data_IF_219617035468
#
_entry.id   IF_219617035468
#
_cell.length_a   1.000
_cell.length_b   1.000
_cell.length_c   1.000
_cell.angle_alpha   90.00
_cell.angle_beta   90.00
_cell.angle_gamma   90.00
#
_symmetry.space_group_name_H-M   'P 1'
#
loop_
_entity.id
_entity.type
_entity.pdbx_description
1 polymer ?
#
# COMPACT_ATOMS: atom_id res chain seq x y z
N UNK A 1 -10.74 -2.84 -9.40
CA UNK A 1 -11.95 -2.66 -10.53
C UNK A 1 -11.46 -1.02 -11.36
N UNK A 2 -12.10 -1.51 -12.39
CA UNK A 2 -11.94 -0.55 -13.16
C UNK A 2 -13.77 -0.30 -14.27
N UNK A 3 -14.19 1.32 -13.74
CA UNK A 3 -15.25 1.69 -14.14
C UNK A 3 -15.98 2.43 -12.75
N UNK A 4 -17.39 1.84 -13.04
CA UNK A 4 -18.44 2.22 -12.19
C UNK A 4 -18.52 1.52 -10.75
N UNK A 5 -18.38 1.57 -9.88
CA UNK A 5 -18.25 0.51 -8.87
C UNK A 5 -19.54 0.24 -8.25
N UNK A 6 -20.37 1.28 -8.51
CA UNK A 6 -21.88 1.05 -7.84
C UNK A 6 -23.02 1.39 -8.99
N UNK A 7 -24.25 0.68 -8.94
CA UNK A 7 -25.38 1.49 -9.55
C UNK A 7 -26.18 2.35 -9.25
N UNK A 8 -27.46 3.29 -9.79
CA UNK A 8 -27.26 4.07 -9.39
C UNK A 8 -28.40 4.20 -8.02
N UNK A 9 -28.90 2.68 -8.20
CA UNK A 9 -29.40 1.95 -7.05
C UNK A 9 -28.28 1.77 -5.91
N UNK A 10 -27.30 1.73 -5.94
CA UNK A 10 -26.46 1.78 -4.81
C UNK A 10 -26.01 0.06 -4.87
N UNK A 11 -26.64 -0.63 -5.37
CA UNK A 11 -26.49 -2.12 -5.96
C UNK A 11 -24.52 -1.94 -6.67
N UNK A 12 -23.98 -2.67 -6.55
CA UNK A 12 -22.91 -3.38 -7.40
C UNK A 12 -22.61 -4.04 -8.20
N UNK A 13 -22.96 -4.05 -9.30
CA UNK A 13 -23.20 -5.49 -10.30
C UNK A 13 -21.97 -6.14 -10.85
N UNK A 14 -21.11 -5.20 -11.05
CA UNK A 14 -20.20 -4.97 -11.92
C UNK A 14 -18.39 -5.59 -11.61
N UNK A 15 -18.21 -5.02 -10.36
CA UNK A 15 -17.15 -5.18 -9.76
C UNK A 15 -17.12 -4.67 -8.11
N UNK A 16 -16.45 -5.15 -6.86
CA UNK A 16 -16.20 -4.97 -6.16
C UNK A 16 -15.01 -4.30 -5.64
N UNK A 17 -14.68 -3.18 -5.05
CA UNK A 17 -12.84 -3.00 -4.89
C UNK A 17 -12.79 -2.68 -3.27
N UNK A 18 -11.93 -3.10 -2.46
CA UNK A 18 -12.22 -3.39 -0.96
C UNK A 18 -10.81 -3.72 -0.40
N UNK A 19 -10.60 -4.29 0.94
CA UNK A 19 -10.05 -4.58 1.45
C UNK A 19 -10.77 -6.20 2.00
N UNK A 20 -9.94 -7.48 2.10
CA UNK A 20 -10.54 -8.75 2.42
C UNK A 20 -9.48 -9.13 3.81
N UNK A 21 -10.05 -9.65 4.69
CA UNK A 21 -9.58 -10.79 5.45
C UNK A 21 -10.05 -12.18 5.13
N UNK A 22 -9.30 -13.34 4.71
CA UNK A 22 -9.64 -14.25 4.96
C UNK A 22 -8.58 -15.15 6.21
N UNK A 23 -9.30 -16.09 6.72
CA UNK A 23 -9.08 -16.82 7.92
C UNK A 23 -8.89 -18.04 7.69
N UNK A 24 -8.38 -19.60 8.25
CA UNK A 24 -8.56 -21.08 8.19
C UNK A 24 -9.50 -20.92 9.66
N UNK A 25 -8.75 -19.91 10.18
CA UNK A 25 -9.67 -19.54 11.90
C UNK A 25 -10.64 -19.00 11.94
N UNK A 26 -11.54 -19.17 13.19
CA UNK A 26 -13.29 -18.37 13.10
C UNK A 26 -12.27 -17.01 13.96
N UNK A 27 -13.30 -16.00 12.82
CA UNK A 27 -13.13 -14.82 12.75
C UNK A 27 -14.24 -13.90 13.71
N UNK A 28 -13.83 -13.09 14.57
CA UNK A 28 -14.76 -12.39 15.60
C UNK A 28 -14.80 -10.96 15.12
N UNK A 29 -15.31 -10.21 16.12
CA UNK A 29 -15.59 -8.56 16.30
C UNK A 29 -14.59 -7.62 15.09
N UNK A 30 -15.79 -8.19 14.09
CA UNK A 30 -14.57 -7.39 12.48
C UNK A 30 -15.02 -5.91 12.75
N UNK A 31 -14.53 -5.08 12.76
CA UNK A 31 -14.42 -3.64 12.11
C UNK A 31 -14.64 -3.24 10.71
N UNK A 32 -14.34 -2.40 10.41
CA UNK A 32 -14.72 -1.45 9.18
C UNK A 32 -14.43 -0.38 9.36
N UNK A 33 -13.09 0.54 9.40
CA UNK A 33 -12.25 1.56 9.77
C UNK A 33 -12.83 2.59 8.15
N UNK A 34 -13.25 3.90 8.72
CA UNK A 34 -13.46 4.74 7.44
C UNK A 34 -12.31 5.84 7.39
N UNK A 35 -11.47 5.36 6.37
CA UNK A 35 -10.29 6.74 6.02
C UNK A 35 -10.94 7.96 4.93
N UNK A 36 -10.33 8.80 4.83
CA UNK A 36 -10.42 10.07 4.28
C UNK A 36 -9.94 9.73 3.01
N UNK A 37 -10.71 10.35 1.87
CA UNK A 37 -10.18 9.91 0.55
C UNK A 37 -8.95 11.15 0.04
N UNK A 38 -8.08 11.36 -0.41
CA UNK A 38 -6.73 12.57 -0.47
C UNK A 38 -7.77 13.41 -1.91
N UNK A 39 -8.60 12.74 -2.42
CA UNK A 39 -9.41 13.61 -3.55
C UNK A 39 -10.96 13.15 -4.16
N UNK A 40 -11.89 13.63 -4.74
CA UNK A 40 -13.24 13.27 -4.84
C UNK A 40 -12.91 12.33 -6.00
N UNK A 41 -13.54 11.16 -5.46
CA UNK A 41 -13.61 9.89 -6.25
C UNK A 41 -14.17 9.59 -7.56
N UNK A 42 -15.08 10.49 -7.55
CA UNK A 42 -16.19 10.59 -8.60
C UNK A 42 -15.40 11.57 -10.08
N UNK A 43 -14.70 11.99 -9.79
CA UNK A 43 -13.29 12.84 -10.66
C UNK A 43 -13.17 12.43 -11.67
N UNK A 44 -12.36 10.88 -11.78
CA UNK A 44 -11.67 10.15 -12.94
C UNK A 44 -12.72 9.83 -13.43
N UNK A 45 -11.80 9.13 -14.30
CA UNK A 45 -12.49 8.13 -15.44
C UNK A 45 -12.95 6.74 -14.79
N UNK A 46 -12.14 6.38 -13.82
CA UNK A 46 -13.13 5.33 -12.82
C UNK A 46 -13.74 6.16 -11.83
N UNK A 47 -14.99 5.95 -11.41
CA UNK A 47 -15.52 6.34 -10.85
C UNK A 47 -16.23 5.37 -9.38
N UNK A 48 -15.87 6.25 -8.03
CA UNK A 48 -15.71 4.75 -7.01
C UNK A 48 -16.92 5.56 -6.25
N UNK A 49 -17.51 4.89 -5.77
CA UNK A 49 -18.72 5.44 -4.55
C UNK A 49 -18.54 5.00 -3.62
N UNK A 50 -18.33 5.50 -2.30
CA UNK A 50 -17.90 5.00 -0.88
C UNK A 50 -16.60 5.95 -0.33
N UNK A 51 -16.45 5.54 0.86
CA UNK A 51 -15.00 5.96 0.74
C UNK A 51 -13.62 4.76 1.33
N UNK A 52 -12.49 4.94 1.28
CA UNK A 52 -11.47 4.14 1.87
C UNK A 52 -11.78 3.88 3.20
N UNK A 53 -11.87 2.42 3.30
CA UNK A 53 -11.84 1.81 4.70
C UNK A 53 -10.98 0.65 4.70
N UNK A 54 -10.14 0.37 5.59
CA UNK A 54 -9.55 -0.28 6.40
C UNK A 54 -10.30 -1.33 7.05
N UNK A 55 -10.35 -2.99 6.92
CA UNK A 55 -10.87 -3.79 8.27
C UNK A 55 -10.05 -4.40 9.47
N UNK A 56 -10.68 -4.72 10.18
CA UNK A 56 -10.01 -5.33 11.25
C UNK A 56 -10.59 -6.31 12.07
N UNK A 57 -9.87 -7.38 12.39
CA UNK A 57 -10.83 -8.66 12.84
C UNK A 57 -9.97 -9.26 13.99
N UNK A 58 -10.68 -9.60 15.09
CA UNK A 58 -9.61 -10.62 15.74
C UNK A 58 -9.83 -12.59 15.26
N UNK A 59 -8.68 -12.35 14.70
CA UNK A 59 -8.22 -14.15 14.08
C UNK A 59 -7.97 -14.80 15.71
N UNK A 60 -8.73 -15.78 15.74
CA UNK A 60 -9.15 -17.18 16.99
C UNK A 60 -8.21 -17.89 16.62
N UNK A 61 -6.91 -17.70 16.51
CA UNK A 61 -5.50 -18.96 16.47
C UNK A 61 -5.25 -19.99 17.95
N UNK A 62 -5.43 -21.02 17.50
CA UNK A 62 -4.88 -21.97 18.48
C UNK A 62 -3.49 -21.53 19.79
N UNK A 63 -2.81 -21.00 18.85
CA UNK A 63 -1.65 -19.84 20.07
C UNK A 63 -1.89 -18.69 20.53
N UNK A 64 -3.54 -18.37 20.20
CA UNK A 64 -3.74 -16.50 20.91
C UNK A 64 -4.52 -16.17 19.75
N UNK A 65 -5.20 -15.38 20.27
CA UNK A 65 -5.98 -14.67 19.61
C UNK A 65 -4.80 -13.24 19.43
N UNK A 66 -5.33 -12.47 17.95
CA UNK A 66 -4.38 -11.32 18.23
C UNK A 66 -5.50 -10.72 16.74
N UNK A 67 -5.39 -9.23 17.10
CA UNK A 67 -6.11 -8.53 15.86
C UNK A 67 -5.38 -8.91 14.64
N UNK A 68 -5.75 -9.00 13.35
CA UNK A 68 -5.78 -8.81 12.00
C UNK A 68 -6.29 -7.56 11.42
N UNK A 69 -5.19 -6.60 10.87
CA UNK A 69 -5.95 -5.81 10.18
C UNK A 69 -5.27 -5.75 8.76
N UNK A 70 -6.50 -5.77 7.69
CA UNK A 70 -6.36 -5.43 6.13
C UNK A 70 -6.15 -4.05 5.59
N UNK A 71 -5.04 -2.79 5.21
CA UNK A 71 -4.95 -1.91 4.92
C UNK A 71 -4.57 -1.85 3.47
N UNK A 72 -5.29 -0.51 2.85
CA UNK A 72 -4.93 0.17 1.44
C UNK A 72 -4.68 1.42 1.40
N UNK A 73 -3.97 2.02 1.98
CA UNK A 73 -3.62 3.62 1.62
C UNK A 73 -3.72 4.08 0.58
N UNK A 74 -4.45 5.63 0.64
CA UNK A 74 -4.39 6.45 -0.76
C UNK A 74 -3.18 6.44 -1.40
N UNK A 75 -3.33 5.74 -2.62
CA UNK A 75 -1.78 5.83 -3.88
C UNK A 75 -1.76 6.87 -4.69
N UNK A 76 -2.80 7.82 -4.51
CA UNK A 76 -3.45 9.10 -5.46
C UNK A 76 -3.09 10.64 -4.38
N UNK A 77 -2.60 10.35 -3.30
CA UNK A 77 -2.49 11.32 -2.32
C UNK A 77 -0.90 11.50 -2.02
N UNK A 78 -0.46 12.84 -1.37
CA UNK A 78 0.51 13.10 -0.63
C UNK A 78 0.91 11.83 0.62
N UNK A 79 2.19 11.76 0.92
CA UNK A 79 2.92 11.64 2.23
C UNK A 79 2.00 11.44 3.45
N UNK A 80 1.27 12.84 4.07
CA UNK A 80 1.10 13.40 4.72
C UNK A 80 -0.31 13.08 5.01
N UNK A 81 -1.09 13.05 3.71
CA UNK A 81 -2.45 12.03 4.16
C UNK A 81 -2.70 10.67 4.22
N UNK A 82 -1.49 9.91 4.03
CA UNK A 82 -1.25 8.65 3.95
C UNK A 82 -0.48 8.64 5.90
N UNK A 83 -0.08 9.17 5.86
CA UNK A 83 0.54 9.55 7.48
C UNK A 83 -1.28 9.39 8.54
N UNK A 84 -1.65 10.75 8.09
CA UNK A 84 -3.25 10.95 8.40
C UNK A 84 -3.86 9.44 8.70
N UNK A 85 -4.01 9.25 7.24
CA UNK A 85 -4.64 7.57 7.06
C UNK A 85 -4.30 6.41 8.44
N UNK A 86 -3.13 5.84 8.23
CA UNK A 86 -2.37 5.60 9.34
C UNK A 86 -2.70 5.45 10.57
N UNK A 87 -2.69 6.80 11.24
CA UNK A 87 -2.68 7.50 12.32
C UNK A 87 -4.69 7.40 12.62
N UNK A 88 -5.26 7.20 12.29
CA UNK A 88 -6.58 7.23 12.06
C UNK A 88 -6.58 5.39 12.53
N UNK A 89 -5.99 4.84 11.62
CA UNK A 89 -6.25 3.17 12.30
C UNK A 89 -5.27 2.87 13.67
N UNK A 90 -4.38 3.89 13.50
CA UNK A 90 -3.84 3.47 15.16
C UNK A 90 -4.29 3.91 15.92
N UNK A 91 -5.03 4.97 16.27
CA UNK A 91 -6.30 5.33 17.24
C UNK A 91 -7.28 4.43 17.47
N UNK A 92 -8.19 4.15 16.29
CA UNK A 92 -9.20 3.26 16.35
C UNK A 92 -8.55 1.93 16.66
N UNK A 93 -7.51 1.04 16.77
CA UNK A 93 -7.26 0.20 17.09
C UNK A 93 -6.66 0.33 18.67
N UNK A 94 -6.39 1.14 19.15
CA UNK A 94 -6.06 1.71 20.43
C UNK A 94 -7.20 1.61 21.30
N UNK A 95 -8.47 2.24 20.53
CA UNK A 95 -9.52 2.05 21.19
C UNK A 95 -10.55 0.77 21.35
N UNK A 96 -9.92 -0.67 20.45
CA UNK A 96 -10.55 -1.96 20.74
C UNK A 96 -9.92 -2.64 22.22
N UNK A 97 -9.04 -3.25 21.82
CA UNK A 97 -8.31 -4.14 22.84
C UNK A 97 -6.97 -3.91 22.81
N UNK A 98 -6.18 -3.14 23.68
CA UNK A 98 -4.92 -2.78 23.41
C UNK A 98 -4.15 -4.19 23.86
N UNK A 99 -4.48 -5.28 24.35
CA UNK A 99 -3.50 -6.59 25.26
C UNK A 99 -3.38 -7.33 23.83
N UNK A 100 -4.29 -7.39 23.06
CA UNK A 100 -3.85 -8.15 22.25
C UNK A 100 -2.86 -8.05 21.29
N UNK A 101 -2.28 -8.82 20.53
CA UNK A 101 -1.09 -8.70 19.51
C UNK A 101 -1.85 -8.05 18.24
N UNK A 102 -1.57 -7.43 17.25
CA UNK A 102 -1.52 -6.72 16.01
C UNK A 102 -0.93 -6.88 15.12
N UNK A 103 -1.55 -7.18 13.98
CA UNK A 103 -0.85 -7.64 12.66
C UNK A 103 -1.51 -6.58 11.76
N UNK A 104 -0.82 -5.41 11.07
CA UNK A 104 -1.04 -4.68 10.06
C UNK A 104 -0.41 -5.36 8.56
N UNK A 105 -1.16 -5.37 7.14
CA UNK A 105 -0.99 -5.81 6.43
C UNK A 105 -1.58 -5.39 5.28
N UNK A 106 -0.72 -5.12 4.02
CA UNK A 106 -1.56 -4.28 3.08
C UNK A 106 -0.60 -3.27 2.27
N UNK A 107 -1.43 -2.82 1.00
CA UNK A 107 -0.72 -2.06 0.05
C UNK A 107 -0.62 -0.29 0.87
N UNK A 108 0.25 -0.01 1.43
CA UNK A 108 0.55 1.35 2.06
C UNK A 108 0.87 2.71 0.98
N UNK A 109 1.09 2.29 -0.36
CA UNK A 109 1.05 3.01 -1.65
C UNK A 109 2.48 3.62 -1.34
N UNK A 110 3.49 3.50 -0.25
CA UNK A 110 4.46 4.19 -0.04
C UNK A 110 5.39 4.74 -1.29
N UNK A 111 5.89 5.84 -1.06
CA UNK A 111 6.31 6.46 -2.00
C UNK A 111 5.68 7.21 -3.32
N UNK A 112 4.37 6.70 -3.28
CA UNK A 112 3.94 7.50 -4.70
C UNK A 112 3.74 8.71 -4.35
N UNK A 113 3.84 9.72 -4.50
CA UNK A 113 2.70 11.42 -5.01
C UNK A 113 2.46 11.50 -5.96
N UNK A 114 1.12 12.27 -5.34
CA UNK A 114 0.01 12.66 -6.32
C UNK A 114 -0.13 13.90 -5.01
N UNK A 115 -0.76 14.89 -6.52
CA UNK A 115 -1.60 16.21 -5.77
C UNK A 115 -3.17 16.19 -6.53
N UNK A 116 -4.01 16.38 -5.55
CA UNK A 116 -5.16 16.97 -6.30
C UNK A 116 -4.62 18.45 -7.11
N UNK A 117 -3.61 18.98 -6.93
CA UNK A 117 -3.54 20.01 -7.81
C UNK A 117 -1.90 19.78 -9.01
N UNK A 118 -1.88 19.45 -10.25
CA UNK A 118 -1.04 18.77 -11.47
C UNK A 118 0.27 19.39 -10.75
N UNK A 119 0.18 20.79 -10.56
CA UNK A 119 1.46 21.63 -10.54
C UNK A 119 2.11 20.87 -9.12
N UNK A 120 2.03 20.73 -8.75
CA UNK A 120 2.53 19.94 -7.16
C UNK A 120 2.74 18.68 -7.29
N UNK A 121 2.20 17.88 -8.33
CA UNK A 121 2.90 16.63 -8.90
C UNK A 121 3.81 16.80 -9.81
N UNK A 122 3.55 17.28 -10.62
CA UNK A 122 4.88 17.72 -11.31
C UNK A 122 5.99 18.29 -10.75
N UNK A 123 6.01 19.56 -9.43
CA UNK A 123 7.03 19.31 -8.68
C UNK A 123 7.57 18.34 -8.19
N UNK A 124 6.64 17.69 -7.52
CA UNK A 124 7.23 16.27 -6.99
C UNK A 124 8.24 15.20 -7.74
N UNK A 125 7.74 14.70 -9.20
CA UNK A 125 8.68 14.91 -10.13
C UNK A 125 9.83 15.19 -10.66
N UNK A 126 10.00 16.61 -10.74
CA UNK A 126 10.96 17.48 -10.72
C UNK A 126 12.15 17.12 -9.71
N UNK A 127 11.73 17.25 -8.45
CA UNK A 127 12.27 17.21 -7.18
C UNK A 127 12.64 15.72 -7.56
N UNK A 128 12.24 14.72 -7.93
CA UNK A 128 12.71 13.61 -7.80
C UNK A 128 13.83 13.47 -9.10
N UNK A 129 13.85 13.64 -10.10
CA UNK A 129 15.18 14.24 -11.12
C UNK A 129 16.02 14.94 -10.65
N UNK A 130 15.82 15.82 -10.09
CA UNK A 130 16.76 16.78 -9.29
C UNK A 130 17.64 15.66 -8.47
N UNK A 131 17.51 14.67 -7.59
CA UNK A 131 17.98 13.80 -6.74
C UNK A 131 18.39 12.70 -7.40
N UNK A 132 18.69 12.86 -8.76
CA UNK A 132 19.21 12.03 -9.20
C UNK A 132 17.98 10.36 -9.37
N UNK A 133 17.39 10.52 -10.84
CA UNK A 133 16.73 8.92 -10.82
C UNK A 133 16.92 7.82 -10.54
N UNK A 134 18.17 7.61 -10.81
CA UNK A 134 19.46 6.72 -10.26
C UNK A 134 19.18 6.26 -9.06
N UNK A 135 19.35 7.50 -8.20
CA UNK A 135 19.81 7.25 -6.51
C UNK A 135 18.39 7.43 -5.94
N UNK A 136 17.11 7.73 -6.60
CA UNK A 136 15.86 7.54 -6.33
C UNK A 136 15.51 5.89 -6.31
N UNK A 137 15.40 5.26 -7.46
CA UNK A 137 15.16 4.46 -8.26
C UNK A 137 15.92 3.26 -6.93
N UNK A 138 17.05 2.91 -6.50
CA UNK A 138 18.30 2.26 -5.93
C UNK A 138 17.92 2.59 -3.88
N UNK A 139 18.00 3.94 -3.91
CA UNK A 139 18.03 3.40 -2.68
C UNK A 139 16.72 4.11 -1.87
N UNK A 140 15.85 5.13 -2.57
CA UNK A 140 14.97 5.51 -1.85
C UNK A 140 13.38 4.66 -2.03
N UNK A 141 12.62 4.41 -3.42
CA UNK A 141 11.81 3.28 -3.27
C UNK A 141 11.99 2.32 -2.47
N UNK A 142 13.01 1.50 -2.91
CA UNK A 142 13.13 0.33 -1.40
C UNK A 142 13.02 0.43 -0.30
N UNK A 143 13.43 1.64 0.18
CA UNK A 143 13.70 2.86 1.67
C UNK A 143 12.54 3.59 1.83
N UNK A 144 11.56 3.65 1.30
CA UNK A 144 10.43 4.91 1.93
C UNK A 144 10.40 5.20 2.94
N UNK A 145 10.31 4.35 4.24
CA UNK A 145 10.79 4.29 5.83
C UNK A 145 11.52 5.71 6.21
N UNK A 146 12.92 5.31 5.09
CA UNK A 146 14.18 6.35 5.71
C UNK A 146 13.81 7.62 4.91
N UNK A 147 13.13 7.82 3.66
CA UNK A 147 13.05 8.92 2.64
C UNK A 147 11.51 9.45 2.63
N UNK A 148 10.70 9.28 1.73
CA UNK A 148 9.69 9.77 1.85
C UNK A 148 8.29 9.74 2.23
N UNK A 149 8.28 8.14 3.45
CA UNK A 149 7.19 8.42 4.42
C UNK A 149 7.49 8.44 5.68
N UNK A 150 8.71 8.60 6.14
CA UNK A 150 9.52 8.57 7.46
C UNK A 150 8.41 8.64 8.40
N UNK A 151 7.16 9.59 8.62
CA UNK A 151 6.56 9.98 9.34
C UNK A 151 5.30 9.23 9.76
N UNK A 152 4.96 8.70 9.10
CA UNK A 152 4.14 7.22 8.93
C UNK A 152 5.07 6.22 9.60
N UNK A 153 6.46 5.70 9.13
CA UNK A 153 6.68 4.63 10.00
C UNK A 153 7.35 5.19 11.19
N UNK A 154 7.64 6.76 11.81
CA UNK A 154 7.99 6.84 13.08
C UNK A 154 6.88 6.84 13.94
N UNK A 155 5.59 7.44 13.31
CA UNK A 155 4.27 6.97 13.87
C UNK A 155 4.08 5.54 14.79
N UNK A 156 4.27 4.50 13.53
CA UNK A 156 4.41 3.16 14.45
C UNK A 156 5.42 2.82 15.15
N UNK A 157 6.54 3.20 15.05
CA UNK A 157 7.98 3.06 16.33
C UNK A 157 7.18 3.72 17.64
N UNK A 158 6.57 5.09 17.56
CA UNK A 158 6.69 5.65 18.84
C UNK A 158 5.10 5.15 19.32
N UNK A 159 4.13 4.17 18.51
CA UNK A 159 3.49 3.48 19.61
C UNK A 159 3.51 1.56 19.49
N UNK A 160 5.00 1.76 19.45
CA UNK A 160 5.58 0.29 19.93
C UNK A 160 5.01 -0.54 18.68
N UNK A 161 4.99 -0.49 17.48
CA UNK A 161 5.01 -0.90 16.05
C UNK A 161 6.54 -1.87 15.77
N UNK A 162 6.24 -2.78 15.71
CA UNK A 162 7.39 -3.33 14.75
C UNK A 162 7.72 -3.50 13.53
N UNK A 163 8.54 -3.36 11.98
CA UNK A 163 7.97 -3.34 10.91
C UNK A 163 9.13 -3.75 10.29
N UNK A 164 10.51 -3.83 10.63
CA UNK A 164 11.82 -3.91 9.62
C UNK A 164 11.79 -5.68 9.78
N UNK A 165 11.65 -6.22 11.16
CA UNK A 165 11.63 -7.42 10.56
C UNK A 165 10.80 -7.95 10.43
N UNK A 166 9.73 -7.90 10.26
CA UNK A 166 8.28 -8.63 9.59
C UNK A 166 8.09 -8.21 8.06
N UNK A 167 9.45 -7.54 7.65
CA UNK A 167 9.49 -7.28 6.01
C UNK A 167 10.63 -7.59 5.55
N UNK A 168 10.87 -7.99 4.68
CA UNK A 168 12.27 -8.17 3.25
C UNK A 168 12.67 -6.91 2.60
N UNK A 169 12.97 -6.11 3.90
CA UNK A 169 13.60 -4.87 3.52
C UNK A 169 14.22 -4.55 2.62
N UNK A 170 13.85 -3.56 1.58
CA UNK A 170 14.57 -3.17 0.42
C UNK A 170 14.10 -3.64 -1.23
N UNK A 171 13.47 -4.93 -0.55
CA UNK A 171 12.84 -5.97 -1.89
C UNK A 171 11.13 -5.20 -2.41
N UNK A 172 11.14 -4.95 -3.42
CA UNK A 172 9.93 -3.95 -4.21
C UNK A 172 8.83 -4.79 -4.36
N UNK A 173 7.78 -4.40 -3.88
CA UNK A 173 6.26 -5.24 -4.32
C UNK A 173 5.51 -4.67 -5.41
N UNK A 174 5.74 -3.48 -5.79
CA UNK A 174 5.39 -3.01 -7.55
C UNK A 174 6.57 -2.97 -8.49
N UNK A 175 6.75 -3.26 -9.92
CA UNK A 175 7.69 -3.34 -10.87
C UNK A 175 7.12 -2.58 -12.06
N UNK A 176 7.05 -1.78 -12.52
CA UNK A 176 6.88 -0.55 -13.36
C UNK A 176 7.39 -0.80 -14.59
N UNK A 177 7.06 -1.11 -15.75
CA UNK A 177 7.56 -1.28 -16.88
C UNK A 177 7.03 -0.04 -17.67
N UNK A 178 7.88 1.24 -18.49
CA UNK A 178 7.29 2.46 -19.32
C UNK A 178 6.97 1.22 -20.59
N UNK A 179 7.49 0.47 -21.54
CA UNK A 179 6.55 0.05 -22.28
C UNK A 179 5.50 -0.81 -22.00
N UNK A 180 4.90 -1.06 -20.86
CA UNK A 180 3.94 -1.95 -20.76
C UNK A 180 2.92 -0.87 -20.71
N UNK A 181 2.21 -0.58 -22.03
CA UNK A 181 0.68 0.30 -22.76
C UNK A 181 -0.43 0.21 -21.65
N UNK A 182 -1.09 -1.45 -20.89
CA UNK A 182 -1.75 -1.13 -19.70
C UNK A 182 -1.31 -0.26 -18.97
N UNK A 183 -0.32 -0.53 -17.88
CA UNK A 183 0.03 -0.01 -17.19
C UNK A 183 0.49 1.60 -17.58
N UNK A 184 1.20 2.10 -18.96
CA UNK A 184 0.73 3.30 -19.19
C UNK A 184 -0.96 4.15 -19.43
N UNK A 185 -1.47 2.68 -19.64
CA UNK A 185 -2.94 3.48 -19.91
C UNK A 185 -3.69 3.72 -18.30
N UNK A 186 -3.46 2.81 -17.39
CA UNK A 186 -3.69 3.01 -16.02
C UNK A 186 -3.30 4.58 -15.42
N UNK A 187 -1.84 4.34 -15.80
CA UNK A 187 -1.35 5.86 -15.32
C UNK A 187 -1.80 7.23 -15.69
N UNK A 188 -2.34 7.23 -17.01
CA UNK A 188 -2.92 8.03 -17.92
C UNK A 188 -3.92 8.62 -17.04
N UNK A 189 -4.68 7.85 -16.84
CA UNK A 189 -6.18 8.61 -15.73
C UNK A 189 -5.97 9.74 -14.36
N UNK A 190 -4.27 9.69 -14.22
CA UNK A 190 -3.36 10.40 -13.51
C UNK A 190 -2.98 11.17 -13.81
N UNK A 191 -1.64 10.82 -14.60
CA UNK A 191 -0.88 11.57 -15.09
C UNK A 191 -1.35 12.50 -16.88
N UNK A 192 -0.95 13.61 -16.83
CA UNK A 192 -1.39 13.77 -18.76
C UNK A 192 0.04 13.27 -19.29
N UNK A 193 -0.89 12.72 -20.77
CA UNK A 193 -0.73 12.19 -21.86
C UNK A 193 1.12 12.52 -22.26
N UNK A 194 1.33 13.82 -21.58
CA UNK A 194 3.06 14.69 -22.36
C UNK A 194 3.73 14.26 -20.94
N UNK A 195 3.56 14.20 -20.17
CA UNK A 195 4.66 13.50 -19.21
C UNK A 195 5.01 12.19 -19.04
N UNK A 196 4.10 10.94 -20.05
CA UNK A 196 5.41 10.12 -20.54
C UNK A 196 6.49 10.10 -20.90
N UNK A 197 6.65 11.24 -22.21
CA UNK A 197 7.88 11.30 -22.71
C UNK A 197 8.54 12.05 -21.41
N UNK A 198 8.51 12.19 -20.66
CA UNK A 198 9.34 12.89 -19.39
C UNK A 198 10.06 11.54 -18.77
N UNK A 199 8.87 10.64 -17.85
CA UNK A 199 8.75 9.43 -17.12
C UNK A 199 9.84 8.61 -18.18
N UNK A 200 9.65 8.41 -20.07
CA UNK A 200 10.55 6.95 -20.25
C UNK A 200 11.59 8.46 -20.67
N UNK A 201 12.02 9.35 -20.86
CA UNK A 201 13.39 9.55 -21.12
C UNK A 201 14.21 9.54 -19.10
N UNK A 202 13.41 10.18 -18.02
CA UNK A 202 13.82 10.37 -17.08
C UNK A 202 13.87 8.44 -16.48
N UNK A 203 13.48 7.33 -17.13
CA UNK A 203 13.68 6.42 -16.78
C UNK A 203 14.57 4.97 -18.04
N UNK A 204 14.50 6.21 -19.07
CA UNK A 204 15.64 5.13 -20.11
C UNK A 204 16.89 4.99 -19.48
N UNK A 205 17.49 5.61 -18.76
CA UNK A 205 19.22 5.00 -18.71
C UNK A 205 18.91 3.96 -17.41
N UNK A 206 17.45 3.57 -16.83
CA UNK A 206 17.45 2.54 -16.14
C UNK A 206 16.67 1.29 -16.49
N UNK A 207 16.72 1.30 -17.93
CA UNK A 207 16.19 0.47 -18.64
C UNK A 207 14.68 0.27 -18.64
N UNK A 208 14.08 1.47 -18.55
CA UNK A 208 12.65 1.86 -18.41
C UNK A 208 11.97 1.53 -17.15
N UNK A 209 12.48 0.61 -16.43
CA UNK A 209 11.86 0.33 -15.17
C UNK A 209 12.03 1.27 -14.08
N UNK A 210 10.26 1.01 -13.23
CA UNK A 210 10.81 1.51 -11.54
C UNK A 210 10.46 0.71 -10.99
N UNK A 211 11.09 -0.01 -9.58
CA UNK A 211 10.50 -0.70 -8.93
C UNK A 211 10.25 0.06 -7.37
N UNK A 212 8.61 -0.15 -6.67
CA UNK A 212 8.70 0.65 -5.18
C UNK A 212 8.43 -0.43 -4.46
N UNK A 213 8.79 -0.43 -3.00
CA UNK A 213 8.60 -1.23 -2.36
C UNK A 213 6.77 -0.34 -1.48
N UNK A 214 5.63 -1.12 -1.70
CA UNK A 214 4.11 -0.38 -1.46
C UNK A 214 3.74 -1.10 -0.66
N UNK A 215 4.04 -2.78 -0.05
CA UNK A 215 3.32 -3.05 0.87
C UNK A 215 4.08 -3.99 1.98
N UNK A 216 3.23 -3.83 2.88
CA UNK A 216 4.59 -3.68 4.47
C UNK A 216 3.65 -4.58 5.24
N UNK A 217 4.08 -5.43 6.56
CA UNK A 217 3.49 -5.64 7.44
C UNK A 217 4.00 -4.43 8.85
N UNK A 218 2.86 -4.55 9.67
CA UNK A 218 4.02 -3.88 11.14
C UNK A 218 3.11 -4.82 12.03
N UNK A 219 3.42 -4.94 13.29
CA UNK A 219 2.96 -5.49 14.51
C UNK A 219 3.47 -4.78 15.56
N UNK A 220 2.21 -5.63 16.47
CA UNK A 220 2.40 -4.98 18.10
C UNK A 220 2.40 -6.28 18.69
N UNK A 221 3.08 -6.25 19.38
CA UNK A 221 3.34 -7.57 20.84
C UNK A 221 3.11 -9.33 19.72
N UNK A 222 4.32 -9.27 18.41
CA UNK A 222 4.03 -10.38 17.86
C UNK A 222 5.36 -10.48 17.42
N UNK A 223 6.50 -11.10 16.52
CA UNK A 223 7.61 -11.42 16.31
C UNK A 223 7.80 -11.52 15.42
N UNK A 224 8.75 -11.70 14.20
CA UNK A 224 8.81 -13.03 13.06
C UNK A 224 9.05 -14.16 13.24
N UNK A 225 8.65 -15.14 12.71
CA UNK A 225 9.36 -16.10 13.30
C UNK A 225 10.80 -16.39 12.53
N UNK A 226 11.35 -16.93 13.89
CA UNK A 226 13.07 -16.77 13.46
C UNK A 226 13.49 -17.99 12.63
N UNK A 227 12.98 -18.80 11.95
CA UNK A 227 13.63 -20.04 11.40
C UNK A 227 12.60 -19.38 10.10
N UNK A 228 12.04 -18.44 9.94
CA UNK A 228 11.40 -18.36 8.67
C UNK A 228 11.33 -16.99 7.89
N UNK A 229 12.09 -16.43 6.93
CA UNK A 229 12.55 -14.64 6.71
C UNK A 229 10.91 -14.26 6.26
N UNK A 230 10.61 -13.20 6.11
CA UNK A 230 9.86 -12.40 5.22
C UNK A 230 10.33 -12.10 3.99
N UNK A 231 8.96 -12.47 3.03
CA UNK A 231 9.75 -12.47 1.39
C UNK A 231 8.67 -11.68 1.16
N UNK A 232 9.22 -11.23 -0.86
CA UNK A 232 8.33 -10.96 -1.30
C UNK A 232 8.22 -11.94 -2.65
N UNK A 233 7.04 -12.51 -2.83
CA UNK A 233 6.95 -13.84 -4.29
C UNK A 233 6.92 -13.22 -5.54
N UNK A 234 8.14 -12.79 -5.96
CA UNK A 234 8.57 -12.12 -7.55
C UNK A 234 8.23 -13.08 -8.64
N UNK A 235 7.73 -14.28 -8.12
CA UNK A 235 8.24 -15.05 -9.15
C UNK A 235 6.51 -15.65 -9.92
N UNK A 236 5.56 -15.11 -9.11
CA UNK A 236 4.19 -14.73 -9.71
C UNK A 236 4.04 -14.55 -10.85
N UNK A 237 4.73 -13.38 -11.37
CA UNK A 237 4.29 -12.69 -12.54
C UNK A 237 5.22 -13.42 -13.49
N UNK A 238 5.96 -14.81 -13.23
CA UNK A 238 6.15 -15.63 -14.16
C UNK A 238 4.94 -16.69 -15.35
N UNK A 239 4.19 -16.32 -14.45
CA UNK A 239 2.74 -17.25 -15.08
C UNK A 239 1.59 -16.72 -15.89
N UNK A 240 1.75 -17.04 -17.32
CA UNK A 240 0.92 -16.62 -18.09
C UNK A 240 -0.22 -15.65 -17.99
N UNK A 241 -0.68 -15.36 -16.82
CA UNK A 241 -1.60 -14.65 -16.53
C UNK A 241 -1.29 -13.08 -15.11
N UNK A 242 -1.34 -12.29 -15.93
CA UNK A 242 -0.96 -11.48 -14.29
C UNK A 242 -2.37 -11.53 -13.44
N UNK A 243 -1.99 -11.77 -11.73
CA UNK A 243 -2.74 -12.16 -11.06
C UNK A 243 -3.11 -10.76 -10.57
N UNK A 244 -1.85 -9.65 -10.16
CA UNK A 244 -1.37 -8.68 -9.91
C UNK A 244 -0.75 -7.76 -10.31
N UNK A 245 -0.93 -6.43 -10.18
CA UNK A 245 0.58 -5.71 -10.43
C UNK A 245 1.44 -5.59 -9.07
N UNK A 246 1.18 -6.13 -8.05
CA UNK A 246 2.35 -6.34 -6.87
C UNK A 246 2.51 -7.69 -6.47
N UNK A 247 3.29 -7.69 -6.16
CA UNK A 247 4.26 -9.33 -5.82
C UNK A 247 3.31 -8.96 -4.33
N UNK A 248 3.07 -10.46 -3.94
CA UNK A 248 2.61 -10.95 -3.08
C UNK A 248 3.38 -11.14 -1.88
N UNK A 249 3.33 -10.19 -0.20
CA UNK A 249 4.14 -10.85 0.69
C UNK A 249 3.88 -11.32 1.77
N UNK A 250 4.86 -12.31 2.14
CA UNK A 250 4.28 -13.40 3.01
C UNK A 250 5.41 -12.88 4.39
N UNK A 251 4.92 -13.51 5.56
CA UNK A 251 5.18 -13.46 6.75
C UNK A 251 4.66 -14.72 7.73
N UNK A 252 5.70 -15.49 8.60
CA UNK A 252 5.70 -15.95 9.65
C UNK A 252 5.66 -15.42 10.58
N UNK A 253 4.78 -15.58 11.74
CA UNK A 253 5.14 -14.52 13.11
C UNK A 253 4.50 -15.87 13.93
N UNK A 254 5.30 -15.27 14.99
CA UNK A 254 5.13 -15.44 16.42
C UNK A 254 4.41 -14.56 16.83
N UNK A 255 3.04 -15.22 18.07
CA UNK A 255 2.47 -14.21 19.32
C UNK A 255 3.08 -14.45 20.43
N UNK A 256 3.30 -12.68 21.06
CA UNK A 256 4.43 -13.57 22.63
C UNK A 256 3.47 -13.95 23.42
N UNK A 257 4.22 -15.07 23.97
CA UNK A 257 3.06 -15.58 24.90
C UNK A 257 2.65 -15.05 26.15
#
# INVERSE_FOLDING_TARGET
>A
GSGLESTVDGENTKSFHGNALFSRHSISKAHSIALPNGRDLMRGKEKRLGTQRAVAAIINHPSGAFWAVSLHLDAHSTQKHRHLQMTMVLDHLETLNPTLPVLIGGAWNTSTHNSSRALYSILGYCRRVLMGVHNVLENHYPHPNRWFERKLFRELELRNYQYRDLNEMGACTLHYDIQDLAANNRMADWIPNWCFWFISWALEKNGGYCSMKLDWFAGKNLFADPDSKPQVLSEIHNTNKMLSDHDPIILDFRLNP
#
